data_IF_225238092756
#
_entry.id   IF_225238092756
#
_cell.length_a   1.000
_cell.length_b   1.000
_cell.length_c   1.000
_cell.angle_alpha   90.00
_cell.angle_beta   90.00
_cell.angle_gamma   90.00
#
_symmetry.space_group_name_H-M   'P 1'
#
loop_
_entity.id
_entity.type
_entity.pdbx_description
1 polymer ?
#
# COMPACT_ATOMS: atom_id res chain seq x y z
N UNK A 1 -33.78 20.20 3.77
CA UNK A 1 -32.35 20.85 4.37
C UNK A 1 -31.31 19.74 3.16
N UNK A 2 -31.00 20.68 1.80
CA UNK A 2 -30.33 19.49 1.04
C UNK A 2 -28.39 19.42 1.75
N UNK A 3 -28.79 17.79 1.41
CA UNK A 3 -27.07 17.73 2.11
C UNK A 3 -26.22 17.83 0.79
N UNK A 4 -25.22 18.37 1.10
CA UNK A 4 -24.34 18.64 -0.13
C UNK A 4 -23.78 17.30 -0.95
N UNK A 5 -23.82 17.39 -2.22
CA UNK A 5 -23.01 15.92 -2.86
C UNK A 5 -22.24 15.64 -2.28
N UNK A 6 -21.73 16.05 -1.93
CA UNK A 6 -19.84 15.36 -1.18
C UNK A 6 -20.60 14.65 0.72
N UNK A 7 -21.63 15.14 0.95
CA UNK A 7 -21.83 14.20 2.35
C UNK A 7 -22.37 13.44 2.08
N UNK A 8 -23.17 13.39 0.36
CA UNK A 8 -23.68 12.36 -0.06
C UNK A 8 -22.69 10.91 -0.57
N UNK A 9 -21.89 11.59 -0.92
CA UNK A 9 -21.38 10.60 -1.56
C UNK A 9 -20.00 9.70 -0.83
N UNK A 10 -19.95 10.30 0.67
CA UNK A 10 -18.62 10.15 1.20
C UNK A 10 -18.83 8.39 1.72
N UNK A 11 -20.07 7.50 2.17
CA UNK A 11 -20.20 6.32 2.21
C UNK A 11 -19.38 5.35 1.50
N UNK A 12 -20.20 6.00 0.08
CA UNK A 12 -19.77 5.13 -0.81
C UNK A 12 -18.32 5.49 -1.64
N UNK A 13 -17.67 6.29 -1.43
CA UNK A 13 -16.42 6.81 -1.49
C UNK A 13 -15.55 6.00 -0.39
N UNK A 14 -15.95 6.28 0.84
CA UNK A 14 -14.78 5.44 1.51
C UNK A 14 -14.97 4.22 1.57
N UNK A 15 -16.32 3.39 1.36
CA UNK A 15 -15.83 1.95 1.46
C UNK A 15 -14.77 1.54 0.32
N UNK A 16 -15.44 1.99 -0.84
CA UNK A 16 -14.35 1.81 -1.96
C UNK A 16 -12.92 1.79 -1.60
N UNK A 17 -12.46 3.25 -1.25
CA UNK A 17 -11.14 3.31 -0.25
C UNK A 17 -10.49 2.50 0.35
N UNK A 18 -11.90 2.11 1.19
CA UNK A 18 -10.65 0.48 2.31
C UNK A 18 -10.79 -0.74 1.60
N UNK A 19 -11.82 -0.99 0.70
CA UNK A 19 -11.75 -2.08 -0.34
C UNK A 19 -10.69 -2.28 -0.87
N UNK A 20 -10.00 -1.21 -1.85
CA UNK A 20 -8.96 -1.23 -2.55
C UNK A 20 -8.04 -0.97 -2.13
N UNK A 21 -7.68 -0.56 -0.77
CA UNK A 21 -6.34 -0.67 0.42
C UNK A 21 -6.51 -1.80 0.86
N UNK A 22 -7.49 -2.99 0.96
CA UNK A 22 -7.29 -4.19 1.87
C UNK A 22 -7.49 -4.80 0.37
N UNK A 23 -7.75 -4.73 -0.46
CA UNK A 23 -7.48 -5.53 -1.52
C UNK A 23 -6.21 -5.63 -2.14
N UNK A 24 -5.25 -4.38 -1.83
CA UNK A 24 -4.07 -4.47 -2.60
C UNK A 24 -3.05 -4.93 -1.55
N UNK A 25 -3.66 -4.52 0.32
CA UNK A 25 -2.82 -5.27 1.12
C UNK A 25 -2.75 -6.96 0.71
N UNK A 26 -3.58 -7.54 0.73
CA UNK A 26 -4.21 -8.86 0.29
C UNK A 26 -3.09 -9.60 -0.87
N UNK A 27 -3.31 -9.15 -2.21
CA UNK A 27 -2.92 -8.99 -2.95
C UNK A 27 -1.06 -9.15 -3.04
N UNK A 28 -0.71 -8.24 -2.07
CA UNK A 28 0.48 -8.38 -1.47
C UNK A 28 1.07 -9.09 -0.92
N UNK A 29 0.32 -9.37 0.27
CA UNK A 29 1.03 -10.83 1.04
C UNK A 29 0.53 -11.66 0.13
N UNK A 30 -0.48 -12.10 -0.81
CA UNK A 30 -0.03 -13.44 -1.44
C UNK A 30 0.94 -13.25 -2.28
N UNK A 31 1.50 -12.60 -3.40
CA UNK A 31 2.30 -12.30 -3.77
C UNK A 31 3.55 -12.64 -3.12
N UNK A 32 3.97 -11.77 -2.27
CA UNK A 32 4.83 -11.78 -1.28
C UNK A 32 4.92 -13.22 -0.49
N UNK A 33 4.59 -13.46 -0.21
CA UNK A 33 4.52 -15.04 1.45
C UNK A 33 4.05 -15.84 0.54
N UNK A 34 2.61 -16.42 -0.61
CA UNK A 34 2.55 -17.45 -1.06
C UNK A 34 3.39 -17.94 -2.62
N UNK A 35 3.41 -17.03 -3.39
CA UNK A 35 4.15 -17.01 -4.55
C UNK A 35 5.63 -16.67 -4.60
N UNK A 36 5.98 -15.89 -3.70
CA UNK A 36 7.62 -15.44 -3.63
C UNK A 36 8.22 -16.31 -2.59
N UNK A 37 8.24 -15.86 -1.03
CA UNK A 37 8.54 -17.04 -0.52
C UNK A 37 8.43 -18.02 -0.12
N UNK A 38 7.52 -18.82 -0.43
CA UNK A 38 7.12 -19.86 -0.10
C UNK A 38 6.80 -20.79 -1.36
N UNK A 39 6.93 -19.87 -2.27
CA UNK A 39 6.72 -20.52 -3.53
C UNK A 39 7.95 -20.46 -4.56
N UNK A 40 8.13 -20.17 -5.87
CA UNK A 40 8.97 -20.41 -6.74
C UNK A 40 9.61 -18.60 -6.83
N UNK A 41 8.83 -18.26 -6.30
CA UNK A 41 9.74 -16.57 -6.54
C UNK A 41 8.43 -15.64 -6.91
N UNK A 42 8.67 -14.26 -6.99
CA UNK A 42 7.56 -13.54 -7.70
C UNK A 42 8.69 -12.62 -8.72
N UNK A 43 8.01 -12.20 -9.71
CA UNK A 43 8.29 -10.58 -10.54
C UNK A 43 7.08 -9.54 -10.40
N UNK A 44 8.95 -8.74 -10.91
CA UNK A 44 8.18 -7.28 -10.28
C UNK A 44 7.04 -6.63 -11.53
N UNK A 45 6.33 -5.92 -11.73
CA UNK A 45 5.66 -5.90 -13.13
C UNK A 45 6.49 -4.91 -13.89
N UNK A 46 6.71 -5.29 -14.87
CA UNK A 46 7.08 -4.69 -16.12
C UNK A 46 9.22 -5.38 -16.30
N UNK A 47 8.97 -6.77 -15.25
CA UNK A 47 10.73 -7.41 -15.14
C UNK A 47 10.39 -8.54 -15.19
N UNK A 48 10.83 -9.35 -15.92
CA UNK A 48 10.84 -10.83 -16.06
C UNK A 48 11.98 -11.54 -15.02
N UNK A 49 13.19 -10.71 -14.23
CA UNK A 49 13.36 -11.49 -13.47
C UNK A 49 12.39 -11.84 -12.23
N UNK A 50 12.87 -12.99 -12.25
CA UNK A 50 12.45 -14.00 -11.03
C UNK A 50 13.22 -13.57 -10.07
N UNK A 51 12.65 -13.47 -8.62
CA UNK A 51 12.94 -12.47 -7.22
C UNK A 51 12.25 -13.70 -6.39
N UNK A 52 13.42 -14.31 -4.95
CA UNK A 52 13.09 -14.70 -4.00
C UNK A 52 13.19 -13.98 -3.33
N UNK A 53 12.52 -14.04 -1.96
CA UNK A 53 12.71 -13.70 -0.64
C UNK A 53 13.42 -14.19 -0.26
N UNK A 54 14.05 -13.26 0.65
CA UNK A 54 14.87 -14.15 1.84
C UNK A 54 14.43 -14.34 3.18
N UNK A 55 14.72 -14.90 3.94
CA UNK A 55 14.30 -14.84 5.18
C UNK A 55 14.25 -13.27 6.19
N UNK A 56 15.61 -12.71 5.93
CA UNK A 56 15.59 -11.78 6.58
C UNK A 56 14.74 -10.56 5.65
N UNK A 57 14.15 -10.67 4.56
CA UNK A 57 13.34 -9.92 3.78
C UNK A 57 11.80 -10.30 4.09
N UNK A 58 11.51 -11.40 4.21
CA UNK A 58 10.32 -11.54 5.40
C UNK A 58 9.88 -10.98 6.37
N UNK A 59 10.68 -11.00 7.32
CA UNK A 59 11.05 -10.54 8.77
C UNK A 59 10.56 -9.00 8.70
N UNK A 60 11.75 -8.01 7.67
CA UNK A 60 11.37 -7.00 7.09
C UNK A 60 9.71 -6.73 6.76
N UNK A 61 9.43 -7.62 5.53
CA UNK A 61 7.95 -7.07 5.28
C UNK A 61 7.12 -7.35 6.23
N UNK A 62 7.17 -8.71 7.13
CA UNK A 62 5.92 -8.20 8.03
C UNK A 62 6.06 -7.50 9.73
N UNK A 63 7.18 -6.77 9.33
CA UNK A 63 6.93 -5.84 10.27
C UNK A 63 6.57 -4.50 9.83
N UNK A 64 6.38 -4.50 8.41
CA UNK A 64 5.95 -2.94 7.78
C UNK A 64 4.44 -3.19 7.26
N UNK A 65 4.27 -4.28 7.07
CA UNK A 65 2.74 -4.59 6.61
C UNK A 65 1.98 -4.91 7.76
N UNK A 66 2.18 -5.32 9.24
CA UNK A 66 1.66 -4.78 10.25
C UNK A 66 1.66 -3.46 10.21
N UNK A 67 2.13 -2.21 10.04
CA UNK A 67 2.59 -0.70 9.59
C UNK A 67 1.28 -0.32 8.69
N UNK A 68 1.18 -0.80 7.57
CA UNK A 68 -0.07 -0.85 6.63
C UNK A 68 -1.52 -1.51 7.34
N UNK A 69 -1.32 -2.19 8.02
CA UNK A 69 -2.59 -2.49 8.52
C UNK A 69 -3.20 -2.16 9.65
N UNK A 70 -2.41 -1.43 10.65
CA UNK A 70 -2.66 -0.72 11.43
C UNK A 70 -3.23 0.90 11.04
N UNK A 71 -2.79 1.39 9.61
CA UNK A 71 -3.07 2.23 9.15
C UNK A 71 -4.47 2.09 8.64
N UNK A 72 -4.61 1.32 7.74
CA UNK A 72 -5.86 0.75 7.54
C UNK A 72 -6.85 0.96 8.38
N UNK A 73 -6.59 -0.10 9.55
CA UNK A 73 -7.83 -0.18 11.39
C UNK A 73 -7.89 1.56 11.12
N UNK A 74 -6.84 2.54 11.58
CA UNK A 74 -7.17 3.74 12.15
C UNK A 74 -7.82 4.70 10.78
N UNK A 75 -7.73 4.29 9.64
CA UNK A 75 -8.74 4.48 8.73
C UNK A 75 -10.54 3.73 8.46
N UNK A 76 -10.38 2.81 8.84
CA UNK A 76 -11.54 2.36 9.25
C UNK A 76 -11.94 2.90 10.73
N UNK A 77 -11.96 3.28 11.69
CA UNK A 77 -11.77 4.21 12.71
C UNK A 77 -12.03 5.57 12.51
N UNK A 78 -12.19 6.00 10.96
CA UNK A 78 -12.14 7.18 10.48
C UNK A 78 -11.40 8.16 11.01
N UNK A 79 -9.79 8.35 11.21
CA UNK A 79 -8.39 8.82 11.70
C UNK A 79 -7.54 9.27 10.72
N UNK A 80 -7.78 10.75 10.16
CA UNK A 80 -6.45 10.42 9.34
C UNK A 80 -5.48 10.01 9.48
N UNK A 81 -4.72 9.97 10.37
CA UNK A 81 -3.33 9.53 11.34
C UNK A 81 -3.10 8.04 10.16
N UNK A 82 -3.95 6.81 10.15
CA UNK A 82 -4.34 5.73 9.23
C UNK A 82 -3.61 6.12 7.68
N UNK A 83 -4.20 7.24 6.72
CA UNK A 83 -3.30 7.28 5.69
C UNK A 83 -1.94 7.76 5.67
N UNK A 84 -1.03 8.30 6.61
CA UNK A 84 -0.13 8.39 6.94
C UNK A 84 0.73 7.32 7.16
N UNK A 85 0.38 6.55 8.15
CA UNK A 85 0.81 4.81 8.44
C UNK A 85 0.51 4.11 7.11
N UNK A 86 -0.33 3.83 6.19
CA UNK A 86 -0.01 3.19 5.32
C UNK A 86 0.91 3.76 4.30
N UNK A 87 1.18 4.94 3.93
CA UNK A 87 2.08 5.56 2.81
C UNK A 87 3.38 5.83 3.34
N UNK A 88 3.52 5.86 4.78
CA UNK A 88 4.63 5.71 5.55
C UNK A 88 5.33 4.33 5.35
N UNK A 89 4.43 3.35 5.94
CA UNK A 89 4.67 2.03 5.61
C UNK A 89 5.48 1.32 4.81
N UNK A 90 4.72 1.79 2.95
CA UNK A 90 4.90 1.48 1.50
C UNK A 90 6.56 2.28 1.25
N UNK A 91 6.43 3.87 2.15
CA UNK A 91 7.56 3.98 1.65
C UNK A 91 9.12 3.95 2.47
N UNK A 92 8.96 3.48 3.43
CA UNK A 92 9.84 2.45 4.38
C UNK A 92 9.62 1.14 3.64
N UNK A 93 9.10 0.46 2.93
CA UNK A 93 9.56 -0.96 1.98
C UNK A 93 10.33 -0.19 1.10
N UNK A 94 10.25 0.72 0.28
CA UNK A 94 10.97 0.90 -1.16
C UNK A 94 11.96 0.90 -0.82
N UNK A 95 12.16 1.81 0.25
CA UNK A 95 13.69 2.52 0.86
C UNK A 95 14.37 1.31 1.08
N UNK A 96 13.83 0.28 1.98
CA UNK A 96 14.41 -1.00 1.76
C UNK A 96 14.68 -1.94 0.98
N UNK A 97 13.64 -2.27 0.19
CA UNK A 97 13.83 -3.02 -1.30
C UNK A 97 14.94 -2.61 -1.69
N UNK A 98 15.21 -1.03 -1.87
CA UNK A 98 16.20 -0.22 -2.99
C UNK A 98 17.38 -0.56 -2.65
N UNK A 99 17.70 -0.59 -1.51
CA UNK A 99 18.82 -0.75 -0.98
C UNK A 99 19.58 -2.20 -0.07
N UNK A 100 18.55 -2.68 0.04
CA UNK A 100 19.22 -3.69 0.74
C UNK A 100 18.03 -4.81 0.32
N UNK A 101 16.95 -4.64 -0.68
CA UNK A 101 16.24 -5.86 -1.10
C UNK A 101 16.46 -6.53 -2.59
N UNK A 102 15.44 -6.70 -3.16
CA UNK A 102 15.43 -7.68 -4.15
C UNK A 102 15.39 -6.53 -5.31
N UNK A 103 14.90 -5.18 -5.28
CA UNK A 103 14.90 -3.63 -6.06
C UNK A 103 16.39 -3.22 -6.90
N UNK A 104 17.20 -3.61 -5.59
CA UNK A 104 18.56 -3.69 -5.86
C UNK A 104 18.97 -3.99 -7.23
N UNK A 105 18.64 -5.70 -6.85
CA UNK A 105 18.93 -6.52 -8.49
C UNK A 105 18.54 -6.11 -9.97
N UNK A 106 17.44 -5.43 -9.95
CA UNK A 106 16.79 -5.12 -11.26
C UNK A 106 16.71 -3.94 -11.55
N UNK A 107 17.60 -3.25 -10.69
CA UNK A 107 17.32 -1.82 -11.57
C UNK A 107 16.70 -0.79 -10.83
N UNK A 108 16.54 0.15 -10.08
CA UNK A 108 15.62 0.65 -9.92
C UNK A 108 14.77 1.50 -10.79
N UNK A 109 15.30 2.11 -11.84
CA UNK A 109 14.96 3.00 -13.05
C UNK A 109 14.16 2.24 -13.84
N UNK A 110 13.48 1.06 -13.80
CA UNK A 110 12.99 0.34 -14.61
C UNK A 110 11.96 0.13 -14.08
N UNK A 111 11.53 -0.04 -12.43
CA UNK A 111 10.43 -0.35 -11.57
C UNK A 111 9.86 1.25 -11.22
N UNK A 112 11.12 2.48 -11.37
CA UNK A 112 10.47 3.14 -10.53
C UNK A 112 9.03 4.14 -11.56
N UNK A 113 8.59 4.29 -12.76
CA UNK A 113 7.10 4.44 -13.38
C UNK A 113 5.72 3.83 -12.70
N UNK A 114 6.34 2.25 -12.61
CA UNK A 114 4.78 1.91 -11.80
C UNK A 114 5.09 2.10 -10.59
N UNK A 115 6.33 1.73 -9.87
CA UNK A 115 6.45 2.26 -8.26
C UNK A 115 5.55 3.66 -8.42
N UNK A 116 5.92 4.68 -9.42
CA UNK A 116 5.22 5.97 -8.40
C UNK A 116 3.56 5.76 -8.86
N UNK A 117 3.39 5.56 -10.27
CA UNK A 117 1.62 5.57 -10.31
C UNK A 117 1.24 4.57 -9.36
N UNK A 118 1.88 3.91 -8.27
CA UNK A 118 1.30 2.79 -7.41
C UNK A 118 1.07 3.98 -5.82
N UNK A 119 2.19 4.82 -5.91
CA UNK A 119 1.60 5.75 -4.60
C UNK A 119 0.94 6.61 -5.17
N UNK A 120 1.00 7.03 -6.51
CA UNK A 120 0.08 8.32 -6.42
C UNK A 120 -0.89 7.87 -6.31
N UNK A 121 -1.50 6.65 -6.54
CA UNK A 121 -3.37 5.94 -6.55
C UNK A 121 -2.86 6.07 -4.89
N UNK A 122 -2.20 5.33 -3.67
CA UNK A 122 -2.25 5.28 -3.08
C UNK A 122 -2.39 6.54 -1.77
N UNK A 123 -1.20 7.52 -2.26
CA UNK A 123 -1.93 9.14 -1.96
C UNK A 123 -3.29 9.54 -1.88
N UNK A 124 -3.92 9.46 -3.16
CA UNK A 124 -5.31 9.73 -3.39
C UNK A 124 -5.92 9.14 -2.86
N UNK A 125 -5.82 7.87 -2.07
CA UNK A 125 -7.17 7.13 -1.81
C UNK A 125 -6.79 6.91 0.08
N UNK A 126 -5.35 6.94 0.34
CA UNK A 126 -4.94 7.15 1.82
C UNK A 126 -5.23 8.51 2.56
N UNK A 127 -4.17 9.84 1.22
CA UNK A 127 -4.68 10.78 1.97
C UNK A 127 -5.54 11.82 1.23
N UNK A 128 -5.74 11.87 0.15
CA UNK A 128 -6.77 12.92 -0.69
C UNK A 128 -8.16 12.52 0.27
N UNK A 129 -8.74 11.45 0.31
CA UNK A 129 -9.82 11.19 0.20
C UNK A 129 -10.24 11.61 2.04
N UNK A 130 -9.35 11.14 3.20
CA UNK A 130 -9.33 11.34 4.38
C UNK A 130 -9.26 13.26 4.48
N UNK A 131 -8.26 13.77 3.89
CA UNK A 131 -8.79 15.60 3.55
C UNK A 131 -9.58 15.58 2.89
N UNK A 132 -10.25 15.17 1.86
CA UNK A 132 -11.38 16.17 1.30
C UNK A 132 -12.54 15.77 1.91
N UNK A 133 -12.82 14.60 2.88
CA UNK A 133 -13.91 14.51 3.87
C UNK A 133 -13.35 14.80 5.44
N UNK A 134 -12.52 15.23 5.51
CA UNK A 134 -11.89 16.04 7.01
C UNK A 134 -13.17 16.47 7.90
N UNK A 135 -14.29 16.80 7.78
CA UNK A 135 -14.79 16.80 8.44
C UNK A 135 -15.90 15.57 8.96
N UNK A 136 -15.38 14.43 8.72
CA UNK A 136 -15.94 13.09 8.51
C UNK A 136 -14.94 12.10 9.85
N UNK A 137 -13.40 12.85 9.17
CA UNK A 137 -12.32 12.16 9.80
C UNK A 137 -11.66 13.25 10.82
N UNK A 138 -11.21 12.57 11.81
CA UNK A 138 -10.60 13.04 13.14
C UNK A 138 -9.14 12.99 12.64
#
# INVERSE_FOLDING_TARGET
METSFKSRSFKFVYWIMLIFLVGDTLDTIYRSVVNGYLGEGTTFPGSDVLIQPTTTDMVVFLIIIIGVIYGIYLLYNLKKAGGYWVVGSNIVFIIYASIFGPIAEVGFSSVLPIIALYFAIYIILAICVPWFYSDKFE
#
